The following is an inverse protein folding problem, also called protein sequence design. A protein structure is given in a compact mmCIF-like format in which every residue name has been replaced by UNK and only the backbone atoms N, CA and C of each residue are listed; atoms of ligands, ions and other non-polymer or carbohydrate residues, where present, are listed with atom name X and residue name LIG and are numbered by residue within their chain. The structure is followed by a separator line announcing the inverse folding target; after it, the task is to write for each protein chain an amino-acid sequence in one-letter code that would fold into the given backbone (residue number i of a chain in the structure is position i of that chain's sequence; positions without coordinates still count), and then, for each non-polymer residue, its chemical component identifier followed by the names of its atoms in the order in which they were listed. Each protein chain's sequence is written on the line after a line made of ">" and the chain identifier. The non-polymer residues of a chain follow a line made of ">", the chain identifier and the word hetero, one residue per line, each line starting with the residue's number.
data_IF_236943909941
#
_entry.id   IF_236943909941
#
_cell.length_a   1.000
_cell.length_b   1.000
_cell.length_c   1.000
_cell.angle_alpha   90.00
_cell.angle_beta   90.00
_cell.angle_gamma   90.00
#
_symmetry.space_group_name_H-M   'P 1'
#
loop_
_entity.id
_entity.type
_entity.pdbx_description
1 polymer ?
#
# COMPACT_ATOMS: atom_id res chain seq x y z
N UNK A 1 -13.63 23.58 -4.44
CA UNK A 1 -12.12 23.28 -4.91
C UNK A 1 -11.41 23.75 -3.55
N UNK A 2 -11.25 23.60 -2.02
CA UNK A 2 -10.74 24.16 -0.94
C UNK A 2 -8.94 24.04 -1.02
N UNK A 3 -8.74 25.54 -1.21
CA UNK A 3 -7.61 25.74 -1.36
C UNK A 3 -6.76 24.57 -0.09
N UNK A 4 -5.97 24.20 -0.70
CA UNK A 4 -5.03 23.19 0.74
C UNK A 4 -4.15 24.75 1.51
N UNK A 5 -4.89 24.66 2.43
CA UNK A 5 -3.80 26.29 3.27
C UNK A 5 -2.82 26.04 3.89
N UNK A 6 -2.47 27.34 3.86
CA UNK A 6 -1.11 28.10 3.86
C UNK A 6 -0.19 27.35 4.85
N UNK A 7 -0.03 26.09 5.34
CA UNK A 7 0.34 25.60 6.37
C UNK A 7 0.75 24.49 6.24
N UNK A 8 0.82 23.72 5.57
CA UNK A 8 2.44 22.48 4.88
C UNK A 8 3.65 22.96 4.65
N UNK A 9 4.21 23.27 5.47
CA UNK A 9 5.72 23.67 5.18
C UNK A 9 6.83 22.06 5.11
N UNK A 10 7.15 23.01 3.92
CA UNK A 10 8.37 21.87 3.13
C UNK A 10 9.41 21.59 4.37
N UNK A 11 9.67 20.07 4.51
CA UNK A 11 10.72 20.11 5.53
C UNK A 11 11.01 19.72 7.08
N UNK A 12 9.65 20.11 7.53
CA UNK A 12 9.30 19.13 8.74
C UNK A 12 9.35 17.29 8.72
N UNK A 13 9.40 16.64 9.82
CA UNK A 13 9.09 15.60 9.84
C UNK A 13 7.77 15.30 10.09
N UNK A 14 6.84 16.44 10.96
CA UNK A 14 5.53 15.80 11.00
C UNK A 14 4.72 17.28 11.29
N UNK A 15 3.60 17.68 10.54
CA UNK A 15 3.33 19.39 10.62
C UNK A 15 1.93 18.84 10.79
N UNK A 16 1.37 19.32 11.21
CA UNK A 16 -0.14 19.62 11.72
C UNK A 16 -0.83 20.94 11.27
N UNK A 17 -2.06 20.80 10.36
CA UNK A 17 -2.92 22.07 9.93
C UNK A 17 -2.99 23.36 10.84
N UNK A 18 -3.47 24.15 11.08
CA UNK A 18 -3.78 24.99 11.64
C UNK A 18 -5.24 24.78 12.69
N UNK A 19 -6.25 23.82 11.86
CA UNK A 19 -7.32 23.82 12.64
C UNK A 19 -7.49 22.42 13.27
N UNK A 20 -5.99 21.39 13.30
CA UNK A 20 -5.50 20.25 13.57
C UNK A 20 -6.73 19.32 12.39
N UNK A 21 -7.13 19.59 11.77
CA UNK A 21 -7.89 18.73 10.65
C UNK A 21 -6.45 18.03 10.29
N UNK A 22 -5.88 17.93 9.80
CA UNK A 22 -4.91 17.30 8.81
C UNK A 22 -3.31 17.23 9.44
N UNK A 23 -2.64 16.34 9.14
CA UNK A 23 -1.16 16.12 9.08
C UNK A 23 -0.44 15.89 8.04
N UNK A 24 1.17 16.07 7.93
CA UNK A 24 1.88 15.88 7.04
C UNK A 24 2.78 15.23 7.62
N UNK A 25 3.83 14.15 6.82
CA UNK A 25 4.57 13.67 7.51
C UNK A 25 5.77 13.45 6.39
N UNK A 26 7.05 13.94 6.61
CA UNK A 26 7.95 13.84 5.70
C UNK A 26 8.41 12.65 5.59
N UNK A 27 9.22 12.21 4.94
CA UNK A 27 10.28 11.00 5.23
C UNK A 27 12.02 10.98 5.66
N UNK A 28 12.31 12.22 5.46
CA UNK A 28 13.31 13.22 5.53
C UNK A 28 13.15 14.72 5.25
N UNK A 29 14.01 15.71 5.81
CA UNK A 29 13.90 16.60 5.15
C UNK A 29 14.04 17.52 3.67
N UNK A 30 14.78 16.40 3.24
CA UNK A 30 15.64 16.36 1.51
C UNK A 30 14.37 15.62 0.99
N UNK A 31 13.15 14.89 1.30
CA UNK A 31 12.55 14.27 0.57
C UNK A 31 11.95 15.47 -0.14
N UNK A 32 11.52 15.08 -1.66
CA UNK A 32 10.90 16.02 -2.69
C UNK A 32 9.20 15.46 -2.60
N UNK A 33 8.68 14.85 -1.43
CA UNK A 33 7.24 14.08 -1.40
C UNK A 33 6.94 13.81 0.10
N UNK A 34 5.79 14.36 0.22
CA UNK A 34 5.19 14.01 2.09
C UNK A 34 3.94 13.42 1.52
N UNK A 35 3.63 12.74 2.41
CA UNK A 35 2.58 12.02 3.16
C UNK A 35 1.47 12.89 3.83
N UNK A 36 0.20 13.06 3.27
CA UNK A 36 -0.59 14.23 3.77
C UNK A 36 -1.83 13.25 4.22
N UNK A 37 -2.31 13.55 5.10
CA UNK A 37 -3.47 13.05 5.98
C UNK A 37 -4.70 13.82 5.83
N UNK A 38 -6.05 13.79 6.04
CA UNK A 38 -6.77 14.92 6.26
C UNK A 38 -8.51 13.75 6.67
N UNK A 39 -8.52 14.48 7.71
CA UNK A 39 -10.35 14.49 8.26
C UNK A 39 -11.40 14.39 7.27
N UNK A 40 -11.89 13.02 7.52
CA UNK A 40 -13.32 13.25 6.76
C UNK A 40 -14.56 13.11 7.49
N UNK A 41 -15.56 13.99 7.13
CA UNK A 41 -16.68 13.67 7.96
C UNK A 41 -17.56 12.28 7.76
N UNK A 42 -17.43 12.28 6.32
CA UNK A 42 -18.35 10.80 5.57
C UNK A 42 -17.12 9.64 5.62
N UNK A 43 -16.32 9.85 6.25
CA UNK A 43 -15.02 8.70 6.48
C UNK A 43 -16.11 7.27 6.27
N UNK A 44 -15.53 6.34 5.85
CA UNK A 44 -16.29 4.91 6.51
C UNK A 44 -15.04 3.94 6.16
N UNK A 45 -14.35 3.16 7.49
CA UNK A 45 -13.55 2.28 7.26
C UNK A 45 -13.51 1.41 6.27
N UNK A 46 -12.88 1.33 5.16
CA UNK A 46 -12.34 0.50 4.41
C UNK A 46 -12.46 -1.11 5.18
N UNK A 47 -13.01 -2.16 4.07
CA UNK A 47 -12.75 -3.87 4.70
C UNK A 47 -11.54 -3.92 3.99
N UNK A 48 -10.85 -4.90 4.20
CA UNK A 48 -9.44 -5.73 3.69
C UNK A 48 -10.06 -7.64 4.49
N UNK A 49 -10.07 -8.25 2.95
CA UNK A 49 -10.09 -7.82 1.67
C UNK A 49 -10.74 -7.05 1.22
N UNK A 50 -10.82 -6.61 0.22
CA UNK A 50 -12.26 -5.73 -0.52
C UNK A 50 -13.44 -6.56 -0.70
N UNK A 51 -14.09 -6.32 -0.83
CA UNK A 51 -15.97 -6.93 -0.76
C UNK A 51 -16.72 -5.95 -1.76
N UNK A 52 -17.67 -6.10 -2.52
CA UNK A 52 -18.17 -5.67 -3.02
C UNK A 52 -19.68 -4.61 -2.18
N UNK A 53 -20.20 -3.53 -2.38
CA UNK A 53 -20.58 -2.71 -1.72
C UNK A 53 -20.40 -2.23 -0.49
N UNK A 54 -19.13 -2.38 -0.44
CA UNK A 54 -18.25 -1.90 0.85
C UNK A 54 -17.25 -0.97 0.47
N UNK A 55 -16.60 0.04 1.38
CA UNK A 55 -15.27 1.07 1.06
C UNK A 55 -14.13 -0.09 0.63
N UNK A 56 -13.55 0.70 -0.22
CA UNK A 56 -12.18 -0.50 -0.88
C UNK A 56 -11.47 0.64 -0.34
N UNK A 57 -10.34 0.01 0.00
CA UNK A 57 -8.78 0.77 -0.17
C UNK A 57 -8.73 1.48 -1.36
N UNK A 58 -7.97 2.74 -0.92
CA UNK A 58 -7.75 4.27 -1.67
C UNK A 58 -6.47 3.87 -2.11
N UNK A 59 -5.82 3.51 -1.47
CA UNK A 59 -4.23 2.84 -2.28
C UNK A 59 -3.86 2.00 -1.60
N UNK A 60 -2.56 1.11 -2.50
CA UNK A 60 -2.03 0.30 -1.86
C UNK A 60 -0.83 1.12 -0.90
N UNK A 61 -0.25 1.15 -0.26
CA UNK A 61 0.79 1.49 0.77
C UNK A 61 1.64 0.72 0.95
N UNK A 62 3.20 0.37 0.78
CA UNK A 62 4.03 -0.51 1.14
C UNK A 62 5.17 0.13 1.37
N UNK A 63 5.85 -0.58 2.62
CA UNK A 63 7.23 0.38 3.66
C UNK A 63 8.15 -1.12 3.28
N UNK A 64 8.82 -0.47 2.93
CA UNK A 64 10.12 -1.52 3.48
C UNK A 64 10.65 -1.32 4.60
N UNK A 65 10.80 -2.32 4.82
CA UNK A 65 11.39 -2.65 6.60
C UNK A 65 12.48 -3.91 6.70
N UNK A 66 13.63 -3.77 7.65
CA UNK A 66 14.54 -4.34 7.40
C UNK A 66 14.44 -5.91 8.30
N UNK A 67 13.57 -5.44 8.85
CA UNK A 67 12.87 -6.85 10.10
C UNK A 67 11.10 -6.91 9.98
N UNK A 68 10.36 -8.11 9.87
CA UNK A 68 9.16 -7.86 9.62
C UNK A 68 9.10 -8.13 10.85
N UNK A 69 9.55 -9.07 11.72
CA UNK A 69 8.67 -9.07 12.94
C UNK A 69 8.76 -7.84 14.05
N UNK A 70 10.05 -7.16 14.09
CA UNK A 70 10.01 -6.13 14.63
C UNK A 70 9.35 -5.15 14.03
N UNK A 71 9.26 -4.90 12.93
CA UNK A 71 8.22 -3.71 12.06
C UNK A 71 6.82 -3.94 13.03
N UNK A 72 6.01 -5.32 12.82
CA UNK A 72 5.17 -5.64 12.85
C UNK A 72 4.53 -5.06 14.62
N UNK A 73 5.38 -5.77 15.47
CA UNK A 73 5.72 -5.41 16.76
C UNK A 73 5.44 -3.93 17.26
N UNK A 74 5.79 -2.99 16.01
CA UNK A 74 6.47 -1.70 16.44
C UNK A 74 4.73 -0.81 16.03
N UNK A 75 4.56 -1.51 14.72
CA UNK A 75 3.67 -0.97 14.45
C UNK A 75 2.28 -1.47 15.31
N UNK A 76 2.23 -2.27 15.87
CA UNK A 76 0.91 -2.73 16.87
C UNK A 76 1.27 -2.22 17.87
N UNK A 77 2.41 -1.72 18.68
CA UNK A 77 2.60 -0.86 19.63
C UNK A 77 2.11 0.32 19.38
N UNK A 78 3.01 1.46 18.09
CA UNK A 78 1.69 2.39 18.05
C UNK A 78 0.28 2.65 17.24
N UNK A 79 -0.44 1.41 17.51
CA UNK A 79 -2.01 1.23 17.52
C UNK A 79 -2.81 0.57 15.92
N UNK A 80 -1.71 0.19 15.56
CA UNK A 80 -2.01 -0.44 14.30
C UNK A 80 -2.41 -1.92 14.49
N UNK A 81 -3.16 -2.66 13.62
CA UNK A 81 -3.81 -4.01 13.89
C UNK A 81 -3.31 -4.99 12.67
N UNK A 82 -3.17 -5.93 12.98
CA UNK A 82 -2.50 -7.22 12.09
C UNK A 82 -3.86 -7.36 11.43
N UNK A 83 -4.09 -7.53 10.02
CA UNK A 83 -4.98 -7.69 9.16
C UNK A 83 -4.91 -9.89 9.44
N UNK A 84 -6.83 -10.23 9.51
CA UNK A 84 -6.81 -11.61 9.43
C UNK A 84 -6.60 -12.05 8.49
N UNK A 85 -6.56 -11.68 6.77
CA UNK A 85 -6.22 -12.28 5.98
C UNK A 85 -5.23 -11.76 5.13
N UNK A 86 -4.15 -12.90 5.03
CA UNK A 86 -2.69 -12.40 4.54
C UNK A 86 -2.63 -13.15 3.48
N UNK A 87 -2.52 -12.70 2.50
CA UNK A 87 -2.47 -13.42 0.87
C UNK A 87 -0.91 -14.09 0.75
N UNK A 88 0.39 -13.11 1.27
CA UNK A 88 1.48 -13.73 0.91
C UNK A 88 2.26 -13.72 2.44
N UNK A 89 3.35 -15.06 2.54
CA UNK A 89 3.94 -15.01 3.68
C UNK A 89 5.06 -13.71 3.88
N UNK A 90 5.58 -13.42 2.87
CA UNK A 90 7.00 -12.28 2.79
C UNK A 90 6.60 -10.86 3.41
N UNK A 91 4.97 -10.79 3.59
CA UNK A 91 4.24 -9.50 3.43
C UNK A 91 3.66 -9.59 4.84
N UNK A 92 3.30 -8.26 5.38
CA UNK A 92 2.61 -8.40 6.61
C UNK A 92 1.75 -7.47 6.33
N UNK A 93 0.19 -8.04 5.98
CA UNK A 93 -0.41 -6.53 5.88
C UNK A 93 -1.37 -6.15 7.31
N UNK A 94 -1.19 -5.30 7.46
CA UNK A 94 -1.29 -4.26 9.09
C UNK A 94 -2.93 -2.77 8.34
N UNK A 95 -3.62 -2.93 9.41
CA UNK A 95 -4.64 -1.61 9.30
C UNK A 95 -4.21 -0.37 10.30
N UNK A 96 -4.07 0.55 10.11
CA UNK A 96 -3.61 1.53 10.64
C UNK A 96 -4.87 1.91 11.48
N UNK A 97 -5.24 2.92 12.49
CA UNK A 97 -6.16 3.01 13.53
C UNK A 97 -7.50 3.54 12.74
N UNK A 98 -7.51 4.11 11.81
CA UNK A 98 -8.38 4.12 10.73
C UNK A 98 -8.83 3.53 9.87
N UNK A 99 -8.38 2.18 9.66
CA UNK A 99 -8.72 0.76 9.28
C UNK A 99 -7.61 1.02 7.47
N UNK A 100 -6.99 1.67 7.36
CA UNK A 100 -6.64 1.84 5.81
C UNK A 100 -5.49 0.60 5.78
N UNK A 101 -5.64 -0.24 4.91
CA UNK A 101 -4.29 -1.34 5.05
C UNK A 101 -3.18 -0.45 4.74
N UNK A 102 -2.05 -0.99 4.74
CA UNK A 102 -0.88 -1.24 4.49
C UNK A 102 -0.02 -2.36 4.59
N UNK A 103 1.25 -2.67 4.05
CA UNK A 103 1.77 -3.58 3.84
C UNK A 103 2.97 -3.75 4.45
N UNK A 104 3.76 -4.24 5.19
CA UNK A 104 5.63 -4.18 5.30
C UNK A 104 6.07 -5.42 4.86
N UNK A 105 7.18 -4.52 4.16
CA UNK A 105 8.07 -5.86 3.73
C UNK A 105 9.55 -5.91 3.45
N UNK A 106 9.85 -6.69 3.42
CA UNK A 106 11.58 -7.30 3.75
C UNK A 106 12.23 -7.16 2.01
N UNK A 107 13.05 -6.10 1.76
CA UNK A 107 13.65 -6.83 0.13
C UNK A 107 14.51 -7.94 0.08
N UNK A 108 13.98 -9.10 -0.41
CA UNK A 108 14.61 -10.27 -0.42
C UNK A 108 14.60 -10.07 -2.42
N UNK A 109 16.01 -9.99 -2.79
CA UNK A 109 16.32 -9.99 -3.92
C UNK A 109 15.70 -10.93 -4.74
N UNK A 110 14.60 -11.56 -4.66
CA UNK A 110 13.78 -12.12 -5.36
C UNK A 110 12.45 -11.74 -5.51
N UNK A 111 12.62 -11.37 -6.46
CA UNK A 111 11.41 -10.61 -6.91
C UNK A 111 9.78 -9.52 -5.85
N UNK A 112 10.07 -9.07 -4.50
CA UNK A 112 9.15 -8.52 -3.94
C UNK A 112 8.69 -7.29 -3.62
N UNK A 113 8.68 -7.02 -5.05
CA UNK A 113 7.97 -6.17 -6.09
C UNK A 113 6.98 -6.40 -6.81
N UNK A 114 7.05 -7.98 -7.34
CA UNK A 114 5.67 -8.58 -8.30
C UNK A 114 4.84 -8.75 -7.37
N UNK A 115 4.59 -8.09 -6.69
CA UNK A 115 3.59 -7.25 -6.07
C UNK A 115 2.21 -7.75 -5.29
N UNK A 116 1.49 -6.98 -4.49
CA UNK A 116 -0.15 -6.78 -4.64
C UNK A 116 -1.16 -7.80 -5.62
N UNK A 117 -0.28 -7.80 -7.03
CA UNK A 117 -1.00 -7.67 -8.01
C UNK A 117 -1.14 -8.60 -8.81
N UNK A 118 -1.57 -10.07 -7.60
CA UNK A 118 -2.69 -11.01 -8.13
C UNK A 118 -4.42 -10.47 -7.34
N UNK A 119 -4.95 -9.42 -7.24
CA UNK A 119 -6.02 -9.28 -7.25
C UNK A 119 -6.70 -9.13 -7.99
N UNK A 120 -6.09 -10.54 -8.92
CA UNK A 120 -7.29 -11.30 -9.45
C UNK A 120 -8.17 -12.61 -8.60
N UNK A 121 -9.18 -12.40 -8.63
CA UNK A 121 -10.13 -13.45 -8.46
C UNK A 121 -10.27 -13.80 -9.93
N UNK A 122 -10.05 -14.99 -10.16
CA UNK A 122 -10.36 -15.74 -11.88
C UNK A 122 -10.87 -17.10 -11.16
N UNK A 123 -12.51 -16.81 -11.66
CA UNK A 123 -13.16 -17.93 -12.50
C UNK A 123 -13.87 -17.90 -13.58
N UNK A 124 -13.05 -17.26 -14.86
CA UNK A 124 -13.44 -17.13 -16.33
C UNK A 124 -12.90 -17.78 -17.27
N UNK A 125 -12.76 -19.48 -17.58
CA UNK A 125 -12.47 -20.06 -18.44
C UNK A 125 -11.85 -19.37 -19.71
N UNK A 126 -10.82 -20.50 -20.32
CA UNK A 126 -10.20 -19.66 -21.43
C UNK A 126 -10.12 -21.06 -22.38
N UNK A 127 -10.45 -20.94 -23.66
CA UNK A 127 -10.36 -22.14 -24.20
C UNK A 127 -9.32 -22.69 -24.53
N UNK A 128 -8.65 -23.90 -24.45
CA UNK A 128 -7.36 -24.25 -25.28
C UNK A 128 -6.80 -24.07 -26.41
N UNK A 129 -5.72 -22.96 -27.24
CA UNK A 129 -4.97 -23.04 -28.12
C UNK A 129 -3.62 -22.55 -28.16
N UNK A 130 -3.07 -23.80 -28.69
CA UNK A 130 -1.45 -23.96 -28.73
C UNK A 130 -0.45 -22.95 -28.52
N UNK A 131 0.71 -23.49 -27.88
CA UNK A 131 2.29 -23.33 -27.20
C UNK A 131 2.84 -23.78 -28.59
N UNK A 132 4.20 -22.61 -29.41
CA UNK A 132 5.60 -23.15 -29.94
C UNK A 132 6.43 -23.60 -28.88
N UNK A 133 7.34 -24.01 -28.86
CA UNK A 133 8.39 -24.79 -28.19
C UNK A 133 9.73 -23.65 -27.94
N UNK A 134 10.49 -23.78 -27.14
CA UNK A 134 11.87 -23.39 -26.98
C UNK A 134 12.43 -21.60 -27.63
N UNK A 135 13.68 -21.74 -26.52
CA UNK A 135 14.27 -21.66 -25.40
C UNK A 135 14.97 -21.31 -24.29
N UNK A 136 15.75 -21.21 -23.79
CA UNK A 136 16.34 -21.04 -22.20
C UNK A 136 16.61 -19.77 -21.45
N UNK A 137 16.18 -19.45 -20.59
CA UNK A 137 16.88 -18.47 -19.66
C UNK A 137 17.65 -17.02 -20.18
N UNK A 138 16.80 -16.06 -19.77
CA UNK A 138 17.09 -14.86 -19.58
C UNK A 138 15.99 -14.04 -18.98
N UNK A 139 16.80 -13.08 -17.75
CA UNK A 139 15.74 -12.62 -16.62
C UNK A 139 15.01 -11.36 -17.55
N UNK A 140 14.20 -11.37 -18.02
CA UNK A 140 13.68 -10.85 -19.04
C UNK A 140 11.91 -9.67 -18.34
N UNK A 141 12.62 -8.39 -17.63
CA UNK A 141 11.51 -7.51 -17.09
C UNK A 141 10.15 -7.69 -18.03
N UNK A 142 8.81 -7.74 -18.24
CA UNK A 142 7.95 -7.70 -18.89
C UNK A 142 7.55 -6.31 -19.20
N UNK A 143 7.10 -5.89 -20.61
CA UNK A 143 7.01 -4.44 -20.83
C UNK A 143 5.43 -3.80 -20.06
N UNK A 144 6.00 -2.74 -20.28
CA UNK A 144 4.79 -1.67 -19.48
C UNK A 144 4.28 -1.42 -20.19
N UNK A 145 2.98 -2.05 -20.22
CA UNK A 145 1.27 -1.96 -19.87
C UNK A 145 0.26 -2.70 -19.09
N UNK A 146 -0.37 -1.53 -18.57
CA UNK A 146 -1.00 -2.33 -17.87
C UNK A 146 -1.39 -2.19 -16.73
N UNK A 147 -0.52 -0.86 -15.94
CA UNK A 147 -1.00 -0.91 -14.07
C UNK A 147 -2.00 0.21 -14.06
N UNK A 148 -3.57 0.07 -13.91
CA UNK A 148 -4.19 0.47 -13.17
C UNK A 148 -4.48 0.66 -12.03
N UNK A 149 -3.84 1.70 -11.18
CA UNK A 149 -3.89 2.20 -9.52
C UNK A 149 -5.33 2.50 -9.66
N UNK A 150 -6.08 1.80 -8.31
CA UNK A 150 -6.89 2.61 -7.75
C UNK A 150 -6.99 2.87 -6.75
#
# INVERSE_FOLDING_TARGET
>A
MQECGHGITWGEALTFNAEDTGAAVAPSEDAGYNLAFQTEQHYVRPVWPTEDDRPQMSMHRLLEVDDLEEAVAHAVDVGAEVADHQPQDAVRVMLDPAGHPFCLYVDTDDWAVSACALIRTTPTLLPSRLRPATPSLGHHKPPRSAFSVV
#
